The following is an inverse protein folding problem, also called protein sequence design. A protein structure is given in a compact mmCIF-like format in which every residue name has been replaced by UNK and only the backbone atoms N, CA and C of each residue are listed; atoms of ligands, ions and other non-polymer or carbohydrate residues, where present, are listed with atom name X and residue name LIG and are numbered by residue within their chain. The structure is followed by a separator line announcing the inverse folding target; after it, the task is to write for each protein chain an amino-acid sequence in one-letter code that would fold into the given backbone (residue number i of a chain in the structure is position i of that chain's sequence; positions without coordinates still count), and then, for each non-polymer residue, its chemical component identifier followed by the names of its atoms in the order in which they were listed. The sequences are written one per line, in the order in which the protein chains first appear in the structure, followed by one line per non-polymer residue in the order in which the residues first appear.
data_IF_314370185620
#
_entry.id   IF_314370185620
#
_cell.length_a   1.000
_cell.length_b   1.000
_cell.length_c   1.000
_cell.angle_alpha   90.00
_cell.angle_beta   90.00
_cell.angle_gamma   90.00
#
_symmetry.space_group_name_H-M   'P 1'
#
loop_
_entity.id
_entity.type
_entity.pdbx_description
1 polymer ?
#
# COMPACT_ATOMS: atom_id res chain seq x y z
N UNK A 1 17.14 1.85 -5.22
CA UNK A 1 15.95 0.66 -4.95
C UNK A 1 15.14 0.44 -6.37
N UNK A 2 14.55 -0.01 -6.55
CA UNK A 2 13.30 -0.35 -7.53
C UNK A 2 12.59 0.22 -7.09
N UNK A 3 11.27 0.86 -8.17
CA UNK A 3 9.67 1.90 -8.06
C UNK A 3 9.32 0.26 -7.28
N UNK A 4 9.70 -1.11 -6.93
CA UNK A 4 8.83 -1.92 -6.58
C UNK A 4 9.08 -1.83 -5.05
N UNK A 5 10.44 -1.76 -4.52
CA UNK A 5 11.39 -1.62 -3.09
C UNK A 5 10.73 -0.42 -2.32
N UNK A 6 10.70 0.99 -3.31
CA UNK A 6 10.33 1.83 -2.47
C UNK A 6 8.69 1.81 -2.24
N UNK A 7 7.90 1.20 -3.41
CA UNK A 7 6.58 1.34 -2.67
C UNK A 7 6.34 0.41 -1.31
N UNK A 8 6.52 -0.97 -1.59
CA UNK A 8 6.80 -1.89 -0.28
C UNK A 8 7.28 -0.98 0.93
N UNK A 9 8.24 -0.44 0.92
CA UNK A 9 8.82 0.48 1.82
C UNK A 9 7.67 1.01 2.65
N UNK A 10 6.59 2.31 1.91
CA UNK A 10 5.63 2.86 1.88
C UNK A 10 5.03 2.24 2.47
N UNK A 11 4.33 0.63 2.09
CA UNK A 11 3.27 0.05 2.48
C UNK A 11 3.35 -0.53 4.00
N UNK A 12 4.56 -0.27 4.45
CA UNK A 12 4.92 -0.99 5.68
C UNK A 12 4.55 0.12 6.56
N UNK A 13 5.01 0.89 6.52
CA UNK A 13 4.98 2.13 7.14
C UNK A 13 4.26 2.93 7.47
N UNK A 14 2.93 2.82 6.55
CA UNK A 14 1.47 2.84 6.34
C UNK A 14 0.67 2.05 7.29
N UNK A 15 0.95 0.52 7.09
CA UNK A 15 0.88 -0.81 8.02
C UNK A 15 0.81 -0.48 9.57
N UNK A 16 2.10 0.32 9.58
CA UNK A 16 2.57 0.01 10.99
C UNK A 16 1.83 1.92 11.68
N UNK A 17 1.34 2.42 11.22
CA UNK A 17 1.06 3.53 11.03
C UNK A 17 -0.54 3.78 11.55
N UNK A 18 -1.12 2.66 10.49
CA UNK A 18 -2.28 2.09 11.00
C UNK A 18 -2.63 1.30 11.98
N UNK A 19 -1.87 0.60 12.61
CA UNK A 19 -1.73 -0.35 14.04
C UNK A 19 -2.06 0.33 14.91
N UNK A 20 -1.31 1.77 15.12
CA UNK A 20 -1.14 2.64 16.21
C UNK A 20 -2.26 3.86 16.33
N UNK A 21 -2.67 4.32 14.70
CA UNK A 21 -3.99 5.27 14.86
C UNK A 21 -5.18 4.37 15.00
N UNK A 22 -5.21 2.93 14.80
CA UNK A 22 -6.00 2.18 15.38
C UNK A 22 -6.52 1.60 16.89
N UNK A 23 -5.21 2.35 17.44
CA UNK A 23 -5.37 1.30 19.13
C UNK A 23 -6.35 2.60 19.70
N UNK A 24 -7.21 1.72 20.54
CA UNK A 24 -8.26 2.30 21.39
C UNK A 24 -9.27 3.16 20.60
N UNK A 25 -9.33 2.25 19.42
CA UNK A 25 -9.89 3.39 18.32
C UNK A 25 -11.27 2.18 17.62
N UNK A 26 -12.38 2.95 16.92
CA UNK A 26 -13.20 1.84 15.95
C UNK A 26 -12.95 1.85 14.58
N UNK A 27 -13.24 0.86 14.37
CA UNK A 27 -12.91 0.90 12.96
C UNK A 27 -13.08 1.80 11.70
N UNK A 28 -14.65 2.46 12.30
CA UNK A 28 -15.48 3.68 11.71
C UNK A 28 -15.21 4.72 12.16
N UNK A 29 -14.29 5.28 13.20
CA UNK A 29 -14.24 6.12 13.20
C UNK A 29 -12.65 6.89 12.17
N UNK A 30 -12.92 8.36 11.76
CA UNK A 30 -13.10 8.88 11.19
C UNK A 30 -11.34 8.84 10.40
N UNK A 31 -10.65 9.12 11.49
CA UNK A 31 -9.35 8.79 11.72
C UNK A 31 -8.73 7.47 11.25
N UNK A 32 -9.43 6.81 11.61
CA UNK A 32 -9.11 5.35 11.08
C UNK A 32 -9.36 4.60 9.50
N UNK A 33 -10.65 5.64 8.87
CA UNK A 33 -11.04 4.93 8.10
C UNK A 33 -10.31 6.04 6.75
N UNK A 34 -9.52 7.54 7.28
CA UNK A 34 -8.45 8.08 6.69
C UNK A 34 -7.46 7.21 6.20
N UNK A 35 -6.66 6.63 7.31
CA UNK A 35 -5.49 6.38 7.57
C UNK A 35 -5.67 5.04 6.49
N UNK A 36 -6.80 4.37 6.46
CA UNK A 36 -7.06 2.70 5.98
C UNK A 36 -7.30 3.55 4.61
N UNK A 37 -7.70 4.27 4.12
CA UNK A 37 -7.81 5.01 2.71
C UNK A 37 -6.54 5.11 1.98
N UNK A 38 -5.31 6.03 2.73
CA UNK A 38 -4.30 6.25 2.21
C UNK A 38 -3.44 5.04 2.22
N UNK A 39 -3.50 3.75 2.91
CA UNK A 39 -2.96 2.04 3.10
C UNK A 39 -3.35 1.61 1.57
N UNK A 40 -4.24 2.33 1.38
CA UNK A 40 -5.52 1.57 0.10
C UNK A 40 -4.84 2.14 -1.07
N UNK A 41 -5.17 3.21 -1.48
CA UNK A 41 -4.32 3.88 -2.62
C UNK A 41 -2.46 3.29 -2.51
N UNK A 42 -2.19 3.12 -1.51
CA UNK A 42 -0.60 2.82 -1.63
C UNK A 42 -0.24 0.94 -2.35
N UNK A 43 -1.54 0.58 -1.91
CA UNK A 43 -2.03 -0.99 -2.50
C UNK A 43 -2.31 -0.78 -3.90
N UNK A 44 -2.82 -0.45 -4.25
CA UNK A 44 -3.63 -0.09 -5.42
C UNK A 44 -2.42 0.54 -6.33
N UNK A 45 -1.51 0.97 -5.92
CA UNK A 45 -0.28 1.56 -6.97
C UNK A 45 0.88 0.65 -7.09
N UNK A 46 0.70 -0.55 -5.65
CA UNK A 46 1.38 -2.05 -5.96
C UNK A 46 0.68 -2.45 -6.88
N UNK A 47 -0.10 -2.54 -7.01
CA UNK A 47 -0.70 -3.74 -7.72
C UNK A 47 -0.97 -3.41 -9.53
N UNK A 48 -0.67 -1.96 -9.88
CA UNK A 48 -0.92 -1.61 -10.90
C UNK A 48 0.96 -1.61 -11.38
N UNK A 49 2.04 -1.31 -10.60
CA UNK A 49 3.47 -1.63 -10.94
C UNK A 49 3.03 -3.07 -11.29
N UNK A 50 2.78 -3.96 -10.14
CA UNK A 50 3.08 -5.23 -10.21
C UNK A 50 2.80 -6.26 -11.26
N UNK A 51 1.64 -5.54 -11.94
CA UNK A 51 1.12 -5.90 -13.16
C UNK A 51 1.82 -5.27 -14.53
N UNK A 52 2.77 -4.29 -14.27
CA UNK A 52 3.03 -3.72 -15.45
C UNK A 52 4.61 -4.51 -15.78
N UNK A 53 4.97 -5.41 -14.51
CA UNK A 53 6.23 -5.91 -14.69
C UNK A 53 6.15 -7.10 -14.96
N UNK A 54 4.96 -7.47 -14.53
CA UNK A 54 4.26 -8.60 -15.26
C UNK A 54 3.90 -9.26 -17.10
N UNK A 55 3.90 -7.73 -17.23
CA UNK A 55 3.68 -7.95 -18.84
C UNK A 55 4.97 -7.08 -19.74
N UNK A 56 5.70 -7.18 -19.02
CA UNK A 56 7.04 -6.89 -19.60
C UNK A 56 7.86 -8.19 -19.29
N UNK A 57 7.62 -8.90 -18.49
CA UNK A 57 8.14 -10.28 -18.92
C UNK A 57 7.26 -11.30 -19.98
N UNK A 58 6.04 -11.49 -20.25
CA UNK A 58 5.47 -11.92 -20.84
C UNK A 58 5.88 -11.42 -22.29
N UNK A 59 6.36 -10.32 -23.03
CA UNK A 59 6.55 -9.70 -24.29
C UNK A 59 8.18 -9.99 -24.55
N UNK A 60 8.57 -10.58 -23.85
CA UNK A 60 10.30 -10.74 -24.13
C UNK A 60 10.68 -12.20 -24.53
N UNK A 61 9.59 -13.42 -24.21
CA UNK A 61 9.47 -14.54 -24.68
C UNK A 61 9.22 -14.21 -26.62
#
# INVERSE_FOLDING_TARGET
MSELEELIKQIEELRLRMFKIKEGKSYSDPEVVAASQVLDDALDKYQVVLMKMKKKKSVKD
#
